data_IF_807865849923
#
_entry.id   IF_807865849923
#
_cell.length_a   1.000
_cell.length_b   1.000
_cell.length_c   1.000
_cell.angle_alpha   90.00
_cell.angle_beta   90.00
_cell.angle_gamma   90.00
#
_symmetry.space_group_name_H-M   'P 1'
#
loop_
_entity.id
_entity.type
_entity.pdbx_description
1 polymer ?
#
# COMPACT_ATOMS: atom_id res chain seq x y z
N UNK A 1 -4.32 -4.26 -1.00
CA UNK A 1 -3.12 -5.00 -1.12
C UNK A 1 -2.21 -4.69 -0.06
N UNK A 2 -1.60 -5.54 0.25
CA UNK A 2 -0.65 -5.23 1.52
C UNK A 2 0.50 -4.58 1.14
N UNK A 3 1.30 -3.45 1.24
CA UNK A 3 2.22 -2.60 0.89
C UNK A 3 3.54 -2.82 2.26
N UNK A 4 4.76 -3.20 1.03
CA UNK A 4 6.13 -3.55 1.32
C UNK A 4 6.90 -2.23 0.64
N UNK A 5 8.06 -1.55 2.08
CA UNK A 5 8.98 -0.50 1.78
C UNK A 5 10.21 -1.59 0.95
N UNK A 6 10.34 -3.19 1.32
CA UNK A 6 11.22 -3.75 0.01
C UNK A 6 10.37 -4.13 -1.52
N UNK A 7 9.38 -3.75 -1.18
CA UNK A 7 9.24 -3.68 -2.75
C UNK A 7 8.37 -2.88 -3.45
N UNK A 8 7.69 -1.58 -2.69
CA UNK A 8 6.84 -0.91 -3.24
C UNK A 8 7.53 1.02 -2.83
N UNK A 9 7.53 1.34 -3.96
CA UNK A 9 7.79 2.80 -3.45
C UNK A 9 6.59 3.53 -4.49
N UNK A 10 6.64 4.83 -4.55
CA UNK A 10 5.68 5.96 -5.31
C UNK A 10 5.46 5.35 -6.65
N UNK A 11 6.15 5.42 -7.82
CA UNK A 11 6.08 4.50 -8.50
C UNK A 11 4.95 3.02 -8.94
N UNK A 12 5.94 2.42 -8.26
CA UNK A 12 5.02 1.13 -8.21
C UNK A 12 3.47 1.27 -7.54
N UNK A 13 3.15 2.23 -6.51
CA UNK A 13 1.96 2.77 -6.16
C UNK A 13 1.22 3.25 -7.70
N UNK A 14 1.71 3.89 -8.09
CA UNK A 14 1.20 4.82 -9.56
C UNK A 14 1.00 3.14 -10.32
N UNK A 15 1.73 2.50 -10.89
CA UNK A 15 1.54 0.95 -11.73
C UNK A 15 -0.04 0.38 -11.18
N UNK A 16 0.23 0.29 -9.37
CA UNK A 16 -0.83 -0.29 -8.87
C UNK A 16 -2.25 0.06 -9.12
N UNK A 17 -2.30 1.54 -9.17
CA UNK A 17 -3.39 2.62 -9.04
C UNK A 17 -3.84 2.30 -11.04
N UNK A 18 -2.99 2.52 -12.10
CA UNK A 18 -3.12 2.38 -13.37
C UNK A 18 -3.92 1.14 -13.28
N UNK A 19 -3.67 -0.34 -12.61
CA UNK A 19 -4.40 -1.43 -12.78
C UNK A 19 -4.87 -1.74 -12.44
N UNK A 20 -5.57 -1.01 -11.75
CA UNK A 20 -7.02 -1.15 -10.87
C UNK A 20 -7.72 0.37 -10.97
N UNK A 21 -7.52 0.92 -12.16
CA UNK A 21 -8.49 2.15 -13.00
C UNK A 21 -9.41 2.05 -13.03
N UNK A 22 -10.33 2.75 -12.14
CA UNK A 22 -11.75 2.75 -12.12
C UNK A 22 -12.82 1.44 -11.31
N UNK A 23 -11.75 1.40 -10.26
CA UNK A 23 -12.32 0.51 -8.86
C UNK A 23 -13.25 1.22 -7.85
N UNK A 24 -14.23 0.66 -8.01
CA UNK A 24 -14.97 1.47 -6.86
C UNK A 24 -14.86 1.68 -5.35
N UNK A 25 -13.69 0.55 -5.30
CA UNK A 25 -13.33 0.51 -3.46
C UNK A 25 -11.55 -0.48 -3.71
N UNK A 26 -10.68 0.12 -3.30
CA UNK A 26 -9.66 -0.57 -3.30
C UNK A 26 -9.01 -0.06 -2.01
N UNK A 27 -8.78 -1.17 -1.25
CA UNK A 27 -8.38 -1.41 0.32
C UNK A 27 -6.39 -1.07 0.26
N UNK A 28 -5.90 -0.39 0.67
CA UNK A 28 -4.47 -0.03 1.43
C UNK A 28 -4.22 -0.63 2.50
N UNK A 29 -3.06 -1.65 2.38
CA UNK A 29 -3.18 -2.20 3.86
C UNK A 29 -1.67 -2.13 4.31
N UNK A 30 -1.70 -2.07 5.73
CA UNK A 30 -0.14 -1.50 5.81
C UNK A 30 -0.09 -3.34 6.68
N UNK A 31 1.10 -2.87 6.07
CA UNK A 31 2.75 -4.51 6.82
C UNK A 31 2.44 -3.73 8.27
N UNK A 32 2.87 -5.02 8.69
CA UNK A 32 2.66 -5.03 10.47
C UNK A 32 3.70 -6.34 10.62
N UNK A 33 5.15 -5.98 11.18
CA UNK A 33 5.84 -6.94 10.78
C UNK A 33 5.60 -8.12 12.36
N UNK A 34 5.09 -7.74 12.85
CA UNK A 34 4.38 -8.44 14.14
C UNK A 34 3.61 -9.65 13.49
N UNK A 35 3.04 -9.75 12.47
CA UNK A 35 1.90 -10.84 12.05
C UNK A 35 2.52 -11.35 10.70
N UNK A 36 3.66 -12.15 10.56
CA UNK A 36 4.60 -12.40 9.66
C UNK A 36 4.14 -14.39 9.44
N UNK A 37 4.39 -14.53 8.16
CA UNK A 37 4.46 -16.34 8.30
C UNK A 37 5.86 -16.82 8.06
N UNK A 38 6.42 -15.66 7.55
CA UNK A 38 8.00 -16.17 7.12
C UNK A 38 9.08 -15.09 8.40
N UNK A 39 9.91 -15.76 8.98
CA UNK A 39 10.69 -14.92 9.83
C UNK A 39 11.59 -13.44 9.03
N UNK A 40 11.99 -13.98 8.38
CA UNK A 40 12.72 -12.87 7.69
C UNK A 40 12.06 -11.92 7.44
N UNK A 41 10.56 -11.72 7.22
CA UNK A 41 9.94 -10.26 7.26
C UNK A 41 9.77 -9.69 8.32
N UNK A 42 10.24 -10.20 9.87
CA UNK A 42 10.66 -9.71 11.38
C UNK A 42 11.14 -8.15 11.19
N UNK A 43 11.94 -8.82 10.41
CA UNK A 43 13.36 -7.18 10.90
C UNK A 43 12.75 -6.45 9.77
N UNK A 44 11.97 -6.48 8.89
CA UNK A 44 11.30 -5.04 7.49
C UNK A 44 10.93 -3.89 7.89
N UNK A 45 11.01 -2.84 7.12
CA UNK A 45 10.60 -1.67 7.89
C UNK A 45 9.12 -1.68 7.26
N UNK A 46 8.19 -1.35 8.25
CA UNK A 46 6.69 -0.76 7.84
C UNK A 46 6.99 0.32 7.22
N UNK A 47 5.93 0.92 6.56
CA UNK A 47 5.60 2.40 5.78
C UNK A 47 5.44 3.39 7.32
N UNK A 48 5.54 4.79 7.24
CA UNK A 48 5.06 5.55 8.38
C UNK A 48 3.32 6.21 7.85
N UNK A 49 3.01 6.04 8.72
CA UNK A 49 1.50 6.93 8.29
C UNK A 49 1.21 8.02 7.71
N UNK A 50 1.71 9.08 7.47
CA UNK A 50 2.28 9.73 6.20
C UNK A 50 2.57 8.89 4.92
N UNK A 51 3.36 8.37 4.82
CA UNK A 51 3.54 7.49 3.59
C UNK A 51 2.39 6.33 3.10
N UNK A 52 1.59 6.27 3.98
CA UNK A 52 0.22 5.58 3.58
C UNK A 52 -0.64 6.28 3.01
N UNK A 53 -0.72 7.67 3.96
CA UNK A 53 -1.31 8.76 3.31
C UNK A 53 -0.71 9.28 2.03
N UNK A 54 0.28 9.76 1.45
CA UNK A 54 0.59 9.93 1.03
C UNK A 54 -0.02 8.58 -0.57
N UNK A 55 0.65 7.73 -0.45
CA UNK A 55 0.10 6.46 -1.20
C UNK A 55 -1.33 6.44 -1.48
N UNK A 56 -2.68 7.19 -0.29
CA UNK A 56 -4.33 6.55 -0.64
C UNK A 56 -4.36 7.86 -1.42
N UNK A 57 -3.62 9.05 -1.01
CA UNK A 57 -3.96 10.24 -2.35
C UNK A 57 -3.67 10.16 -3.83
N UNK A 58 -2.47 9.15 -4.04
CA UNK A 58 -2.13 9.00 -5.06
C UNK A 58 -2.95 7.71 -5.86
N UNK A 59 -3.41 6.70 -5.43
CA UNK A 59 -4.74 5.74 -5.31
C UNK A 59 -5.72 6.66 -5.60
N UNK A 60 -6.30 7.42 -4.88
CA UNK A 60 -7.66 8.27 -4.87
C UNK A 60 -8.08 8.91 -6.45
N UNK A 61 -6.85 9.15 -7.22
CA UNK A 61 -6.83 9.69 -8.14
C UNK A 61 -7.27 7.99 -9.85
N UNK A 62 -7.46 7.04 -9.31
CA UNK A 62 -7.13 6.30 -10.08
C UNK A 62 -8.70 5.23 -9.83
N UNK A 63 -9.13 5.55 -8.35
CA UNK A 63 -10.30 4.68 -7.85
C UNK A 63 -11.15 5.82 -7.12
N UNK A 64 -12.17 4.86 -7.53
CA UNK A 64 -13.56 5.87 -6.35
C UNK A 64 -13.38 6.54 -4.92
N UNK A 65 -12.86 5.03 -4.25
CA UNK A 65 -12.61 5.55 -2.94
C UNK A 65 -11.31 4.33 -2.50
N UNK A 66 -10.53 5.20 -1.87
CA UNK A 66 -8.92 4.32 -1.10
C UNK A 66 -9.90 4.57 0.50
N UNK A 67 -9.31 3.41 1.24
CA UNK A 67 -9.36 3.20 2.52
C UNK A 67 -7.79 2.19 2.92
N UNK A 68 -7.32 2.81 4.05
CA UNK A 68 -5.91 2.54 4.67
C UNK A 68 -6.86 1.28 5.75
N UNK A 69 -6.06 0.20 6.05
CA UNK A 69 -6.31 -1.03 6.53
C UNK A 69 -4.64 -1.64 7.47
#
# INVERSE_FOLDING_TARGET
>A
TTVLPKFHNEDEIHKIGKLVNGAKLFILQKFYPSKTLDLKFLKESQFSDDQMLKFKEILENYVQKCLIR
#
